data_IF_340497156308
#
_entry.id   IF_340497156308
#
_cell.length_a   1.000
_cell.length_b   1.000
_cell.length_c   1.000
_cell.angle_alpha   90.00
_cell.angle_beta   90.00
_cell.angle_gamma   90.00
#
_symmetry.space_group_name_H-M   'P 1'
#
loop_
_entity.id
_entity.type
_entity.pdbx_description
1 polymer ?
#
# COMPACT_ATOMS: atom_id res chain seq x y z
N UNK A 1 -22.25 -2.66 -2.40
CA UNK A 1 -21.21 -2.94 -2.69
C UNK A 1 -19.75 -2.32 -2.53
N UNK A 2 -20.18 -1.94 -0.86
CA UNK A 2 -18.60 -1.41 -0.35
C UNK A 2 -17.81 -2.98 0.18
N UNK A 3 -18.29 -3.65 0.11
CA UNK A 3 -18.26 -4.82 0.70
C UNK A 3 -17.12 -5.73 -0.14
N UNK A 4 -17.49 -5.68 -1.34
CA UNK A 4 -16.80 -6.49 -2.76
C UNK A 4 -15.67 -5.38 -3.04
N UNK A 5 -15.48 -3.97 -2.72
CA UNK A 5 -14.60 -2.47 -2.84
C UNK A 5 -13.55 -3.32 -1.79
N UNK A 6 -14.00 -3.35 -0.42
CA UNK A 6 -12.97 -3.28 0.58
C UNK A 6 -12.29 -4.73 0.55
N UNK A 7 -12.88 -5.79 -0.26
CA UNK A 7 -12.42 -7.20 -0.66
C UNK A 7 -11.33 -6.97 -1.74
N UNK A 8 -11.78 -6.40 -2.98
CA UNK A 8 -10.75 -6.15 -3.84
C UNK A 8 -9.95 -5.04 -3.78
N UNK A 9 -9.74 -4.43 -2.89
CA UNK A 9 -8.73 -3.62 -2.17
C UNK A 9 -7.85 -4.38 -1.20
N UNK A 10 -8.22 -5.48 -0.57
CA UNK A 10 -7.53 -6.25 0.01
C UNK A 10 -6.53 -6.88 -1.04
N UNK A 11 -7.06 -7.49 -1.42
CA UNK A 11 -6.49 -8.44 -2.36
C UNK A 11 -5.83 -7.91 -3.69
N UNK A 12 -6.21 -6.84 -4.56
CA UNK A 12 -5.22 -6.02 -5.03
C UNK A 12 -3.86 -5.28 -4.34
N UNK A 13 -3.58 -4.69 -2.68
CA UNK A 13 -2.87 -4.52 -1.68
C UNK A 13 -2.25 -6.14 -1.21
N UNK A 14 -2.69 -6.46 -1.14
CA UNK A 14 -1.87 -8.07 -0.33
C UNK A 14 -2.66 -7.96 0.49
N UNK A 15 -3.55 -7.45 1.27
CA UNK A 15 -3.67 -7.27 2.64
C UNK A 15 -4.51 -8.64 3.14
N UNK A 16 -4.75 -9.16 4.67
CA UNK A 16 -5.52 -10.10 4.79
C UNK A 16 -6.98 -9.61 4.67
N UNK A 17 -7.55 -10.32 4.40
CA UNK A 17 -9.30 -10.44 4.52
C UNK A 17 -10.08 -9.59 5.34
N UNK A 18 -10.91 -8.80 4.95
CA UNK A 18 -11.56 -8.12 5.92
C UNK A 18 -12.27 -9.37 6.98
N UNK A 19 -12.32 -9.00 8.28
CA UNK A 19 -13.31 -10.07 8.94
C UNK A 19 -14.47 -8.92 9.58
N UNK A 20 -15.62 -9.88 9.47
CA UNK A 20 -16.65 -8.99 9.93
C UNK A 20 -17.45 -9.41 11.72
N UNK A 21 -17.05 -8.72 12.32
CA UNK A 21 -18.36 -9.16 13.60
C UNK A 21 -19.33 -8.39 13.69
N UNK A 22 -20.41 -9.16 14.14
CA UNK A 22 -21.79 -8.35 14.58
C UNK A 22 -22.75 -8.96 15.27
N UNK A 23 -23.11 -7.94 16.29
CA UNK A 23 -23.57 -7.79 17.44
C UNK A 23 -25.15 -7.34 17.51
N UNK A 24 -26.23 -8.52 17.63
CA UNK A 24 -27.41 -8.31 17.79
C UNK A 24 -28.33 -7.89 19.49
N UNK A 25 -28.14 -6.53 19.22
CA UNK A 25 -29.13 -6.26 20.47
C UNK A 25 -30.53 -5.79 20.23
N UNK A 26 -31.54 -5.63 21.67
CA UNK A 26 -32.51 -5.08 21.89
C UNK A 26 -33.53 -6.22 21.54
N UNK A 27 -35.23 -6.13 21.68
CA UNK A 27 -35.90 -6.85 22.03
C UNK A 27 -36.39 -7.68 20.65
N UNK A 28 -37.04 -8.71 20.81
CA UNK A 28 -37.21 -9.47 19.19
C UNK A 28 -38.17 -8.81 18.42
N UNK A 29 -38.52 -7.88 18.82
CA UNK A 29 -40.12 -7.15 18.06
C UNK A 29 -39.27 -5.78 17.54
N UNK A 30 -37.90 -5.82 17.84
CA UNK A 30 -37.50 -4.60 17.21
C UNK A 30 -35.65 -4.61 17.53
N UNK A 31 -35.37 -5.79 16.59
CA UNK A 31 -33.58 -5.88 16.76
C UNK A 31 -32.69 -4.78 16.24
N UNK A 32 -31.74 -4.53 16.59
CA UNK A 32 -30.64 -3.34 16.65
C UNK A 32 -29.40 -4.48 16.13
N UNK A 33 -28.52 -4.43 15.11
CA UNK A 33 -27.85 -4.84 14.78
C UNK A 33 -26.29 -3.48 14.88
N UNK A 34 -25.23 -3.87 15.44
CA UNK A 34 -24.21 -3.20 15.19
C UNK A 34 -23.19 -3.78 14.97
N UNK A 35 -22.21 -4.06 13.67
CA UNK A 35 -21.07 -4.57 12.94
C UNK A 35 -19.29 -3.70 12.89
N UNK A 36 -18.70 -4.89 13.19
CA UNK A 36 -17.38 -4.33 13.15
C UNK A 36 -16.40 -4.88 11.77
N UNK A 37 -16.17 -3.96 11.55
CA UNK A 37 -15.26 -4.37 10.48
C UNK A 37 -13.86 -4.48 10.69
N UNK A 38 -13.43 -5.70 10.70
CA UNK A 38 -11.68 -5.82 11.01
C UNK A 38 -10.73 -5.81 10.00
N UNK A 39 -10.03 -4.92 9.73
CA UNK A 39 -8.95 -4.65 8.67
C UNK A 39 -7.68 -4.15 8.54
N UNK A 40 -6.89 -4.96 8.25
CA UNK A 40 -5.48 -4.47 8.30
C UNK A 40 -5.36 -3.93 9.74
N UNK A 41 -5.67 -5.14 10.86
CA UNK A 41 -5.13 -4.92 12.26
C UNK A 41 -6.08 -3.86 12.76
N UNK A 42 -6.99 -2.38 12.41
CA UNK A 42 -8.01 -1.72 12.37
C UNK A 42 -9.43 -1.81 12.94
N UNK A 43 -9.69 -2.00 13.53
CA UNK A 43 -11.47 -2.40 14.14
C UNK A 43 -12.44 -1.44 13.59
N UNK A 44 -13.35 -1.25 12.51
CA UNK A 44 -14.44 0.05 12.18
C UNK A 44 -15.53 -0.52 12.53
N UNK A 45 -16.38 0.24 13.46
CA UNK A 45 -17.43 -0.01 13.89
C UNK A 45 -18.64 0.97 13.30
N UNK A 46 -19.89 0.00 12.60
CA UNK A 46 -20.70 0.94 12.16
C UNK A 46 -21.46 2.34 13.09
N UNK A 47 -21.06 3.20 12.96
CA UNK A 47 -21.73 4.49 13.14
C UNK A 47 -22.93 4.54 13.85
N UNK A 48 -23.97 4.00 13.53
CA UNK A 48 -25.26 3.97 13.84
C UNK A 48 -25.87 2.31 13.93
N UNK A 49 -26.54 1.92 15.01
CA UNK A 49 -27.47 0.61 14.95
C UNK A 49 -28.40 0.27 13.78
N UNK A 50 -28.46 -0.50 12.90
CA UNK A 50 -29.08 -1.28 11.62
C UNK A 50 -30.07 -1.88 12.26
N UNK A 51 -31.09 -1.90 11.59
CA UNK A 51 -32.54 -3.17 11.63
C UNK A 51 -32.69 -4.30 10.78
N UNK A 52 -30.97 -4.41 10.23
CA UNK A 52 -30.52 -5.53 9.08
C UNK A 52 -29.06 -5.41 9.81
N UNK A 53 -28.66 -6.93 9.53
CA UNK A 53 -27.42 -7.45 10.11
C UNK A 53 -26.57 -6.86 8.45
N UNK A 54 -27.24 -6.94 7.33
CA UNK A 54 -26.63 -6.61 5.98
C UNK A 54 -26.01 -4.94 5.96
N UNK A 55 -26.93 -4.42 6.57
CA UNK A 55 -26.94 -2.50 6.88
C UNK A 55 -25.70 -2.77 7.69
N UNK A 56 -25.80 -3.31 8.78
CA UNK A 56 -24.35 -2.87 9.86
C UNK A 56 -23.37 -3.43 9.13
N UNK A 57 -23.05 -4.36 8.34
CA UNK A 57 -21.85 -5.00 7.77
C UNK A 57 -21.44 -3.75 6.76
N UNK A 58 -22.75 -3.39 5.37
CA UNK A 58 -22.13 -1.96 4.97
C UNK A 58 -21.57 -1.06 5.03
N UNK A 59 -22.50 -0.47 6.41
CA UNK A 59 -21.84 0.19 7.29
C UNK A 59 -20.38 0.67 7.41
N UNK A 60 -20.12 -0.78 8.49
CA UNK A 60 -18.64 -1.25 8.91
C UNK A 60 -18.06 -0.92 7.45
N UNK A 61 -18.44 -1.64 6.45
CA UNK A 61 -17.18 -1.49 5.28
C UNK A 61 -16.95 -0.26 4.70
N UNK A 62 -17.98 0.61 4.45
CA UNK A 62 -18.43 1.94 3.77
C UNK A 62 -17.08 3.02 5.30
N UNK A 63 -17.36 3.10 6.33
CA UNK A 63 -16.32 3.75 7.77
C UNK A 63 -15.15 3.00 7.19
N UNK A 64 -14.58 1.89 7.22
CA UNK A 64 -13.18 1.17 6.82
C UNK A 64 -12.75 2.46 5.61
N UNK A 65 -13.54 2.01 4.18
CA UNK A 65 -12.83 2.73 3.29
C UNK A 65 -12.81 4.06 3.22
N UNK A 66 -13.70 4.80 4.13
CA UNK A 66 -13.88 6.32 4.04
C UNK A 66 -12.26 6.52 4.81
N UNK A 67 -12.58 5.72 5.96
CA UNK A 67 -10.62 5.88 6.59
C UNK A 67 -9.83 5.84 5.85
N UNK A 68 -9.75 4.72 5.31
CA UNK A 68 -8.81 4.13 4.43
C UNK A 68 -8.30 5.63 3.41
N UNK A 69 -9.47 6.19 2.57
CA UNK A 69 -9.23 6.90 1.51
C UNK A 69 -9.13 8.23 2.64
N UNK A 70 -9.62 9.05 3.55
CA UNK A 70 -9.46 10.10 3.96
C UNK A 70 -7.93 10.01 4.80
N UNK A 71 -7.61 9.21 5.28
CA UNK A 71 -6.28 8.95 6.32
C UNK A 71 -5.19 8.60 4.79
N UNK A 72 -4.58 9.27 4.43
CA UNK A 72 -3.58 9.09 3.08
C UNK A 72 -2.92 8.09 3.91
N UNK A 73 -2.21 7.05 3.07
CA UNK A 73 -1.35 6.03 3.61
C UNK A 73 -0.66 6.53 4.61
N UNK A 74 -0.64 6.22 5.78
CA UNK A 74 -0.07 6.47 7.29
C UNK A 74 1.08 6.00 7.38
N UNK A 75 2.53 6.60 7.37
CA UNK A 75 3.76 5.97 6.98
C UNK A 75 3.86 4.85 7.40
N UNK A 76 2.87 4.05 8.97
CA UNK A 76 3.03 2.39 8.96
C UNK A 76 2.45 1.19 7.89
N UNK A 77 1.52 2.25 7.26
CA UNK A 77 0.32 1.20 6.52
C UNK A 77 0.57 1.47 4.99
N UNK A 78 1.80 2.71 4.58
CA UNK A 78 2.17 3.08 3.56
C UNK A 78 3.57 1.89 3.59
N UNK A 79 4.35 2.09 4.68
CA UNK A 79 5.40 1.14 4.83
C UNK A 79 4.98 -0.42 5.09
N UNK A 80 4.00 -0.79 5.14
CA UNK A 80 3.35 -2.50 4.54
C UNK A 80 2.93 -2.67 3.22
N UNK A 81 2.18 -1.37 2.77
CA UNK A 81 1.62 -2.23 1.44
C UNK A 81 2.65 -1.87 0.70
N UNK A 82 4.00 -0.91 0.92
CA UNK A 82 5.18 -0.83 0.53
C UNK A 82 6.38 -2.28 0.03
N UNK A 83 5.65 -2.84 1.34
CA UNK A 83 6.52 -4.36 1.33
C UNK A 83 5.92 -5.32 0.85
N UNK A 84 4.68 -5.20 0.22
CA UNK A 84 4.18 -6.82 -0.15
C UNK A 84 3.58 -6.89 -1.76
N UNK A 85 3.30 -5.61 -2.25
CA UNK A 85 2.95 -5.44 -3.79
C UNK A 85 3.53 -5.16 -4.86
N UNK A 86 4.71 -4.83 -4.70
CA UNK A 86 5.91 -4.44 -5.79
C UNK A 86 5.11 -2.97 -6.60
N UNK A 87 4.51 -2.52 -5.37
CA UNK A 87 3.82 -0.62 -6.40
C UNK A 87 5.19 -0.31 -6.79
N UNK A 88 6.38 -0.35 -6.21
CA UNK A 88 7.34 0.54 -6.48
C UNK A 88 7.78 0.54 -7.82
N UNK A 89 8.03 -1.06 -8.01
CA UNK A 89 8.19 -1.54 -9.67
C UNK A 89 7.60 -1.05 -10.46
N UNK A 90 6.13 -1.00 -10.67
CA UNK A 90 4.74 -0.47 -10.83
C UNK A 90 5.06 0.97 -11.33
N UNK A 91 4.72 1.48 -10.63
CA UNK A 91 5.07 2.96 -10.61
C UNK A 91 6.29 3.69 -11.23
N UNK A 92 7.59 2.87 -10.88
CA UNK A 92 9.13 3.24 -11.31
C UNK A 92 8.19 3.30 -13.07
N UNK A 93 7.78 1.78 -13.12
CA UNK A 93 7.25 1.49 -14.74
C UNK A 93 6.15 2.55 -15.24
N UNK A 94 5.26 2.80 -15.16
CA UNK A 94 4.35 3.68 -15.61
C UNK A 94 5.12 5.55 -15.11
N UNK A 95 5.79 5.65 -14.49
CA UNK A 95 6.35 6.90 -14.64
C UNK A 95 7.00 6.70 -15.84
N UNK A 96 8.74 5.90 -16.00
CA UNK A 96 9.69 5.58 -17.24
C UNK A 96 8.98 5.90 -18.38
N UNK A 97 7.34 5.09 -18.70
CA UNK A 97 6.69 5.41 -19.95
C UNK A 97 5.88 6.39 -19.83
N UNK A 98 5.58 7.15 -18.98
CA UNK A 98 5.10 8.72 -19.01
C UNK A 98 6.34 9.61 -19.93
N UNK A 99 7.30 9.88 -19.08
CA UNK A 99 8.43 10.36 -19.72
C UNK A 99 8.93 9.88 -20.86
N UNK A 100 8.82 8.95 -21.79
CA UNK A 100 9.23 8.42 -23.06
C UNK A 100 10.89 7.46 -22.33
N UNK A 101 11.15 7.15 -21.28
CA UNK A 101 12.04 7.12 -20.56
C UNK A 101 12.02 5.46 -20.74
N UNK A 102 13.58 4.51 -20.76
CA UNK A 102 13.77 3.19 -20.78
C UNK A 102 13.35 2.44 -19.70
N UNK A 103 12.33 1.32 -19.69
CA UNK A 103 12.37 0.31 -18.17
C UNK A 103 12.80 0.50 -17.13
N UNK A 104 12.60 0.86 -16.05
CA UNK A 104 13.74 0.72 -14.99
C UNK A 104 14.48 -1.06 -14.61
N UNK A 105 15.56 -0.84 -14.50
CA UNK A 105 16.31 -1.81 -14.93
C UNK A 105 17.10 -2.10 -13.10
N UNK A 106 16.39 -3.21 -11.99
CA UNK A 106 17.08 -3.83 -11.14
C UNK A 106 18.47 -4.50 -10.75
N UNK A 107 19.39 -3.67 -9.95
CA UNK A 107 19.86 -4.64 -9.60
C UNK A 107 20.44 -4.63 -8.28
N UNK A 108 21.19 -6.09 -8.04
CA UNK A 108 21.18 -6.00 -6.54
C UNK A 108 22.84 -6.87 -6.54
N UNK A 109 23.53 -6.21 -5.60
CA UNK A 109 25.07 -6.44 -5.01
C UNK A 109 25.23 -6.95 -3.73
N UNK A 110 25.80 -8.52 -3.65
CA UNK A 110 26.37 -8.75 -1.83
C UNK A 110 27.33 -7.99 -1.91
N UNK A 111 27.64 -7.85 -0.96
CA UNK A 111 28.88 -7.22 -0.18
C UNK A 111 28.69 -7.84 1.26
N UNK A 112 30.15 -7.22 1.88
CA UNK A 112 30.27 -8.01 3.29
C UNK A 112 31.03 -9.20 4.06
N UNK A 113 31.32 -9.87 5.47
CA UNK A 113 31.37 -10.27 5.56
C UNK A 113 30.81 -12.03 5.65
N UNK A 114 31.39 -13.36 5.31
CA UNK A 114 30.74 -14.02 5.03
C UNK A 114 29.35 -14.80 6.27
N UNK A 115 29.66 -13.79 7.36
CA UNK A 115 29.24 -14.52 8.74
C UNK A 115 27.83 -12.76 8.47
N UNK A 116 28.03 -11.98 7.77
CA UNK A 116 27.42 -10.71 7.74
C UNK A 116 26.98 -10.28 6.33
N UNK A 117 26.45 -10.86 5.46
CA UNK A 117 26.02 -10.44 4.23
C UNK A 117 25.15 -9.14 4.28
N UNK A 118 26.09 -8.17 3.31
CA UNK A 118 25.29 -6.85 3.16
C UNK A 118 24.63 -6.92 2.08
N UNK A 119 23.72 -6.44 1.52
CA UNK A 119 22.78 -5.98 0.04
C UNK A 119 22.42 -4.73 -0.33
N UNK A 120 23.33 -4.49 -1.24
CA UNK A 120 22.59 -3.22 -1.95
C UNK A 120 21.99 -2.84 -3.18
N UNK A 121 20.53 -2.84 -2.91
CA UNK A 121 19.61 -2.61 -4.17
C UNK A 121 20.39 -1.15 -5.15
N UNK A 122 20.15 -1.23 -6.41
CA UNK A 122 20.32 0.06 -6.88
C UNK A 122 19.03 -0.25 -8.08
N UNK A 123 18.14 0.82 -8.68
CA UNK A 123 17.95 1.04 -9.70
C UNK A 123 18.41 2.03 -10.87
N UNK A 124 18.40 1.77 -11.66
CA UNK A 124 18.71 2.46 -13.10
C UNK A 124 17.30 3.01 -13.51
N UNK A 125 17.06 4.30 -13.39
CA UNK A 125 15.42 4.79 -14.35
C UNK A 125 16.06 6.22 -15.27
N UNK A 126 15.84 6.43 -16.25
CA UNK A 126 16.06 7.15 -17.68
C UNK A 126 17.60 7.80 -17.27
N UNK A 127 18.49 6.98 -17.43
CA UNK A 127 20.14 6.52 -17.17
C UNK A 127 19.86 7.48 -15.73
N UNK A 128 19.62 7.28 -14.64
CA UNK A 128 19.74 7.76 -13.28
C UNK A 128 19.78 6.88 -12.94
N UNK A 129 21.22 6.05 -11.62
CA UNK A 129 21.15 5.47 -10.90
C UNK A 129 20.72 5.66 -9.60
N UNK A 130 19.34 4.87 -8.84
CA UNK A 130 19.07 5.42 -7.88
C UNK A 130 19.75 4.05 -6.64
N UNK A 131 20.74 4.40 -5.56
CA UNK A 131 21.09 3.49 -4.94
C UNK A 131 20.40 3.50 -3.64
N UNK A 132 19.92 1.92 -2.99
CA UNK A 132 19.04 1.96 -1.88
C UNK A 132 19.87 2.25 -0.68
N UNK A 133 19.53 1.77 0.39
CA UNK A 133 20.05 1.59 1.61
C UNK A 133 20.66 0.12 2.03
N UNK A 134 21.92 0.20 2.39
CA UNK A 134 22.32 -1.61 2.81
C UNK A 134 21.32 -2.24 3.49
N UNK A 135 20.98 -3.42 3.26
CA UNK A 135 20.02 -4.33 3.98
C UNK A 135 20.60 -5.41 4.05
N UNK A 136 19.92 -6.67 5.18
CA UNK A 136 20.43 -7.52 5.31
C UNK A 136 20.11 -8.91 4.26
N UNK A 137 19.38 -8.96 3.45
CA UNK A 137 18.46 -9.62 2.89
C UNK A 137 18.15 -8.54 1.21
N UNK A 138 18.51 -9.81 0.07
CA UNK A 138 18.35 -9.42 -1.57
C UNK A 138 16.84 -8.07 -1.49
N UNK A 139 15.63 -9.22 -1.10
CA UNK A 139 14.06 -8.56 -1.28
C UNK A 139 14.26 -7.11 -0.51
N UNK A 140 14.25 -7.04 0.83
CA UNK A 140 15.05 -5.44 1.05
C UNK A 140 15.69 -4.72 0.40
N UNK A 141 17.00 -5.11 0.13
CA UNK A 141 18.01 -3.83 -0.63
C UNK A 141 17.37 -3.63 -2.23
N UNK A 142 16.68 -4.54 -2.48
CA UNK A 142 15.69 -4.17 -4.15
C UNK A 142 14.85 -3.52 -3.68
N UNK A 143 13.84 -3.72 -2.92
CA UNK A 143 13.01 -2.58 -2.24
C UNK A 143 13.64 -1.38 -1.65
N UNK A 144 14.96 -1.00 -1.04
CA UNK A 144 15.24 0.08 -0.49
C UNK A 144 15.73 0.86 -2.21
N UNK A 145 16.12 0.33 -3.00
CA UNK A 145 16.26 0.79 -4.10
C UNK A 145 15.29 1.63 -4.62
N UNK A 146 13.65 1.07 -4.86
CA UNK A 146 13.22 0.96 -5.64
C UNK A 146 12.16 2.38 -5.07
N UNK A 147 12.08 2.49 -3.43
CA UNK A 147 11.96 3.73 -2.57
C UNK A 147 13.23 4.68 -2.64
N UNK A 148 14.55 4.52 -2.83
CA UNK A 148 15.29 5.41 -2.93
C UNK A 148 14.93 6.28 -4.39
N UNK A 149 14.49 5.43 -5.20
CA UNK A 149 14.30 6.19 -7.02
C UNK A 149 12.94 7.03 -6.99
N UNK A 150 11.88 6.09 -6.36
CA UNK A 150 10.44 7.29 -5.92
C UNK A 150 10.50 8.37 -5.19
N UNK A 151 11.51 8.44 -4.06
CA UNK A 151 11.57 9.62 -3.72
C UNK A 151 12.37 10.86 -3.64
N UNK A 152 13.64 10.21 -4.66
CA UNK A 152 14.26 11.11 -5.40
C UNK A 152 13.19 11.50 -6.96
N UNK A 153 12.65 11.02 -7.25
CA UNK A 153 11.77 11.54 -8.61
C UNK A 153 10.77 12.66 -7.72
N UNK A 154 9.79 12.42 -6.50
CA UNK A 154 9.03 13.00 -5.67
C UNK A 154 9.84 14.40 -5.31
N UNK A 155 10.84 14.31 -4.99
CA UNK A 155 11.87 15.54 -4.68
C UNK A 155 12.41 16.39 -6.19
N UNK A 156 12.14 15.37 -7.44
CA UNK A 156 12.63 16.13 -8.38
C UNK A 156 11.09 16.64 -9.12
N UNK A 157 9.93 16.70 -8.55
CA UNK A 157 8.62 17.03 -9.52
C UNK A 157 9.32 18.73 -10.10
N UNK A 158 9.96 19.19 -9.32
CA UNK A 158 10.46 20.53 -10.08
C UNK A 158 11.11 20.02 -11.21
N UNK A 159 12.27 18.92 -11.40
CA UNK A 159 12.80 19.15 -12.53
C UNK A 159 12.23 18.02 -13.71
N UNK A 160 11.19 17.09 -13.48
CA UNK A 160 10.21 16.54 -14.71
C UNK A 160 9.57 17.51 -15.56
N UNK A 161 9.34 18.68 -15.29
CA UNK A 161 8.81 20.03 -15.89
C UNK A 161 9.85 20.34 -16.89
N UNK A 162 11.39 20.35 -16.41
CA UNK A 162 12.37 20.55 -17.14
C UNK A 162 12.63 19.61 -18.43
N UNK A 163 12.74 18.63 -18.19
CA UNK A 163 12.95 17.48 -19.01
C UNK A 163 11.85 17.35 -20.25
N UNK A 164 10.46 17.54 -19.63
CA UNK A 164 9.68 17.62 -20.48
C UNK A 164 9.18 18.91 -21.77
N UNK A 165 10.13 19.97 -21.65
CA UNK A 165 10.07 21.22 -22.62
C UNK A 165 11.01 21.31 -23.45
N UNK A 166 11.80 20.11 -24.00
CA UNK A 166 12.76 19.87 -24.75
C UNK A 166 12.80 18.80 -25.88
#
# INVERSE_FOLDING_TARGET
>A
MYKNQLQELAQRSCFNLPSYTCIREGPDHAPRFKAVASFNGESFESPHHCSTLRQAEHAAAEVALASLSSRGPSPSLAARILDETGVYKNLLQEIAQRVGAPLPQYRTFRSGLGHQPVFTGIVELAGITFSGELAKNKKQAEKNAAMAAWSSLKQRESFIILLLIK
#
